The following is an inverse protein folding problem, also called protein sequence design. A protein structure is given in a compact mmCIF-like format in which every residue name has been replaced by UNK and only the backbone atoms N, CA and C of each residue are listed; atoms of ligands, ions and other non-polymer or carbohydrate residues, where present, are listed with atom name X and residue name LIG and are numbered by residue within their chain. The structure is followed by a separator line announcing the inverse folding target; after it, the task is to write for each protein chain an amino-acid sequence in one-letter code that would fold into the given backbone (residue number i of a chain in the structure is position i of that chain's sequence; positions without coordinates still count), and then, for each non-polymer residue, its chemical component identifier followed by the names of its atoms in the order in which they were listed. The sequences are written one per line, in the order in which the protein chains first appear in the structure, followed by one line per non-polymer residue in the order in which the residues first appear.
data_IF_157880235945
#
_entry.id   IF_157880235945
#
_cell.length_a   1.000
_cell.length_b   1.000
_cell.length_c   1.000
_cell.angle_alpha   90.00
_cell.angle_beta   90.00
_cell.angle_gamma   90.00
#
_symmetry.space_group_name_H-M   'P 1'
#
loop_
_entity.id
_entity.type
_entity.pdbx_description
1 polymer ?
#
# COMPACT_ATOMS: atom_id res chain seq x y z
N UNK A 1 -1.09 -38.80 -83.92
CA UNK A 1 -0.89 -38.33 -82.99
C UNK A 1 -0.87 -37.15 -82.33
N UNK A 2 -1.75 -37.06 -81.21
CA UNK A 2 -1.99 -35.16 -81.09
C UNK A 2 -1.51 -35.09 -79.89
N UNK A 3 -0.19 -33.95 -79.64
CA UNK A 3 0.33 -33.80 -78.37
C UNK A 3 -0.43 -32.76 -77.25
N UNK A 4 -0.90 -33.45 -76.48
CA UNK A 4 -1.69 -32.08 -75.88
C UNK A 4 -0.84 -31.84 -74.35
N UNK A 5 -0.64 -30.42 -74.14
CA UNK A 5 -0.07 -29.52 -73.57
C UNK A 5 -0.56 -29.92 -72.23
N UNK A 6 -0.06 -29.89 -71.37
CA UNK A 6 0.16 -30.07 -69.47
C UNK A 6 0.27 -29.11 -69.27
N UNK A 7 -0.34 -27.91 -68.89
CA UNK A 7 0.25 -26.76 -68.03
C UNK A 7 -0.36 -26.66 -66.26
N UNK A 8 1.11 -27.30 -65.54
CA UNK A 8 1.34 -27.13 -64.34
C UNK A 8 0.55 -25.67 -63.38
N UNK A 9 0.08 -25.80 -62.84
CA UNK A 9 -0.49 -25.12 -61.86
C UNK A 9 0.60 -24.85 -60.53
N UNK A 10 1.18 -23.86 -60.14
CA UNK A 10 2.08 -24.23 -59.32
C UNK A 10 1.05 -23.41 -58.00
N UNK A 11 0.63 -24.34 -57.18
CA UNK A 11 -0.16 -23.81 -56.28
C UNK A 11 0.66 -22.93 -55.20
N UNK A 12 1.39 -21.52 -54.73
CA UNK A 12 1.74 -20.76 -53.97
C UNK A 12 0.89 -20.99 -52.47
N UNK A 13 1.19 -21.91 -51.39
CA UNK A 13 0.32 -21.21 -50.00
C UNK A 13 0.83 -20.25 -49.29
N UNK A 14 0.16 -19.05 -49.28
CA UNK A 14 0.65 -17.81 -48.89
C UNK A 14 0.58 -17.88 -46.89
N UNK A 15 1.43 -18.69 -46.31
CA UNK A 15 1.22 -18.11 -44.53
C UNK A 15 1.27 -16.82 -44.30
N UNK A 16 0.28 -16.97 -43.56
CA UNK A 16 -0.68 -15.67 -42.82
C UNK A 16 0.35 -15.58 -41.83
N UNK A 17 1.28 -15.23 -41.35
CA UNK A 17 1.35 -14.66 -40.17
C UNK A 17 0.78 -13.54 -39.15
N UNK A 18 0.04 -13.95 -38.49
CA UNK A 18 -1.16 -13.29 -37.60
C UNK A 18 -0.08 -12.91 -36.77
N UNK A 19 0.58 -11.43 -36.95
CA UNK A 19 0.95 -10.89 -35.30
C UNK A 19 -0.05 -10.17 -34.91
N UNK A 20 -0.26 -10.87 -33.54
CA UNK A 20 -0.91 -10.61 -32.46
C UNK A 20 -0.62 -9.49 -32.30
N UNK A 21 -0.57 -7.93 -33.03
CA UNK A 21 -0.37 -7.08 -31.94
C UNK A 21 -0.73 -7.01 -30.53
N UNK A 22 0.67 -7.15 -30.14
CA UNK A 22 0.23 -6.69 -28.19
C UNK A 22 0.29 -5.04 -27.95
N UNK A 23 -1.02 -4.34 -28.37
CA UNK A 23 -1.76 -3.31 -27.44
C UNK A 23 -0.92 -3.02 -25.97
N UNK A 24 0.17 -1.99 -26.41
CA UNK A 24 0.81 -2.08 -25.22
C UNK A 24 -0.45 -1.16 -24.33
N UNK A 25 -0.36 -2.02 -22.98
CA UNK A 25 -0.89 -1.35 -22.02
C UNK A 25 -1.12 0.21 -21.58
N UNK A 26 -2.17 0.63 -21.40
CA UNK A 26 -1.96 2.26 -21.58
C UNK A 26 -1.29 2.92 -20.12
N UNK A 27 -0.65 3.53 -20.87
CA UNK A 27 0.39 4.18 -19.70
C UNK A 27 -0.93 4.63 -18.01
N UNK A 28 -0.82 4.24 -17.23
CA UNK A 28 -1.78 4.33 -16.11
C UNK A 28 -1.40 5.84 -15.70
N UNK A 29 -2.28 6.45 -16.00
CA UNK A 29 -2.43 7.76 -15.71
C UNK A 29 -2.50 8.63 -14.36
N UNK A 30 -1.70 9.45 -14.12
CA UNK A 30 -2.07 10.44 -12.75
C UNK A 30 -3.09 9.94 -12.52
N UNK A 31 -3.68 10.12 -11.37
CA UNK A 31 -5.20 10.24 -10.56
C UNK A 31 -5.24 10.96 -9.60
N UNK A 32 -5.82 12.30 -9.48
CA UNK A 32 -5.79 13.13 -8.38
C UNK A 32 -7.70 12.97 -7.44
N UNK A 33 -7.46 12.52 -5.88
CA UNK A 33 -8.32 12.63 -5.14
C UNK A 33 -8.42 13.93 -4.51
N UNK A 34 -9.62 14.68 -4.53
CA UNK A 34 -9.44 15.93 -3.83
C UNK A 34 -10.91 15.81 -3.00
N UNK A 35 -10.44 16.60 -1.62
CA UNK A 35 -11.78 16.16 -0.91
C UNK A 35 -11.64 18.20 0.22
N UNK A 36 -12.52 18.36 0.04
CA UNK A 36 -12.86 19.22 0.48
C UNK A 36 -12.47 19.27 2.03
N UNK A 37 -11.88 20.23 2.81
CA UNK A 37 -11.74 20.26 4.07
C UNK A 37 -13.08 20.66 4.83
N UNK A 38 -13.92 20.04 5.72
CA UNK A 38 -14.30 20.83 6.89
C UNK A 38 -14.57 22.15 7.07
N UNK A 39 -15.78 23.00 6.65
CA UNK A 39 -15.93 24.09 7.16
C UNK A 39 -15.47 24.64 8.45
N UNK A 40 -15.18 25.75 8.85
CA UNK A 40 -14.25 26.38 9.72
C UNK A 40 -12.99 24.93 10.53
N UNK A 41 -12.73 23.85 9.85
CA UNK A 41 -11.71 23.08 10.47
C UNK A 41 -10.31 23.66 10.66
N UNK A 42 -10.16 25.17 9.45
CA UNK A 42 -8.79 25.71 9.31
C UNK A 42 -7.81 24.37 8.82
N UNK A 43 -7.98 23.45 8.12
CA UNK A 43 -7.45 22.86 7.60
C UNK A 43 -7.61 23.22 5.81
N UNK A 44 -6.48 22.97 4.67
CA UNK A 44 -6.08 23.44 3.57
C UNK A 44 -6.98 21.91 3.08
N UNK A 45 -7.88 22.20 1.74
CA UNK A 45 -8.32 21.18 0.83
C UNK A 45 -6.99 19.74 1.21
N UNK A 46 -7.96 18.48 1.13
CA UNK A 46 -7.30 17.30 1.38
C UNK A 46 -6.55 17.10 -0.52
N UNK A 47 -5.59 16.38 -0.71
CA UNK A 47 -4.90 16.26 -2.29
C UNK A 47 -4.61 14.74 -1.66
N UNK A 48 -4.50 14.14 -2.39
CA UNK A 48 -4.14 12.99 -2.90
C UNK A 48 -3.77 12.61 -4.29
N UNK A 49 -2.32 12.31 -4.85
CA UNK A 49 -2.34 11.74 -6.16
C UNK A 49 -1.53 10.29 -6.17
N UNK A 50 -2.24 9.96 -7.11
CA UNK A 50 -2.20 8.04 -7.07
C UNK A 50 -1.10 8.19 -8.45
N UNK A 51 -0.11 7.62 -8.85
CA UNK A 51 1.05 7.57 -9.97
C UNK A 51 1.46 5.92 -10.13
N UNK A 52 1.45 6.18 -11.67
CA UNK A 52 2.06 4.52 -11.66
C UNK A 52 3.54 4.59 -10.71
N UNK A 53 4.35 3.30 -10.37
CA UNK A 53 5.73 3.15 -9.49
C UNK A 53 6.56 2.33 -10.31
N UNK A 54 7.77 2.99 -10.60
CA UNK A 54 8.41 1.78 -11.62
C UNK A 54 9.23 0.89 -10.60
N UNK A 55 10.13 -0.12 -10.74
CA UNK A 55 11.11 -1.09 -9.93
C UNK A 55 12.10 -0.12 -9.00
N UNK A 56 12.76 0.93 -10.32
CA UNK A 56 13.49 1.93 -9.62
C UNK A 56 13.10 2.78 -8.65
N UNK A 57 11.78 3.33 -8.19
CA UNK A 57 11.31 4.13 -6.98
C UNK A 57 10.86 3.23 -6.03
N UNK A 58 10.38 2.07 -6.31
CA UNK A 58 9.99 1.19 -5.29
C UNK A 58 11.84 0.62 -4.38
N UNK A 59 12.78 0.57 -4.93
CA UNK A 59 14.03 0.65 -4.53
C UNK A 59 14.10 -0.62 -3.73
N UNK A 60 15.02 -1.11 -2.82
CA UNK A 60 15.06 -2.10 -1.75
C UNK A 60 13.77 -3.05 -1.77
N UNK A 61 12.73 -1.78 -1.75
CA UNK A 61 11.52 -2.76 -1.28
C UNK A 61 10.73 -3.70 -2.21
N UNK A 62 11.22 -3.76 -3.75
CA UNK A 62 11.16 -4.29 -4.85
C UNK A 62 12.30 -5.50 -5.63
N UNK A 63 11.91 -6.36 -5.39
CA UNK A 63 13.17 -7.43 -6.60
C UNK A 63 12.12 -8.48 -6.95
N UNK A 64 13.03 -8.79 -8.34
CA UNK A 64 12.79 -10.37 -8.93
C UNK A 64 12.20 -11.24 -7.86
N UNK A 65 10.65 -12.17 -7.95
CA UNK A 65 10.63 -12.68 -7.07
C UNK A 65 8.97 -12.55 -6.13
N UNK A 66 9.32 -11.21 -6.40
CA UNK A 66 8.24 -10.51 -5.50
C UNK A 66 6.53 -11.16 -5.76
N UNK A 67 5.70 -11.24 -5.86
CA UNK A 67 4.39 -11.61 -5.74
C UNK A 67 3.45 -11.20 -6.62
N UNK A 68 4.04 -9.47 -6.77
CA UNK A 68 3.49 -8.77 -7.57
C UNK A 68 4.43 -7.40 -8.31
N UNK A 69 3.89 -7.19 -9.60
CA UNK A 69 4.86 -6.36 -10.11
C UNK A 69 5.04 -4.96 -10.19
N UNK A 70 5.47 -3.76 -10.26
CA UNK A 70 5.37 -2.32 -10.29
C UNK A 70 4.40 -2.16 -10.67
N UNK A 71 3.93 -2.48 -12.14
CA UNK A 71 2.78 -2.13 -13.23
C UNK A 71 1.36 -2.29 -12.06
N UNK A 72 1.52 -3.45 -11.55
CA UNK A 72 0.44 -3.83 -9.93
C UNK A 72 0.30 -2.56 -8.96
N UNK A 73 1.40 -2.14 -9.06
CA UNK A 73 1.41 -1.08 -7.56
C UNK A 73 1.40 0.41 -8.23
N UNK A 74 0.54 0.98 -6.84
CA UNK A 74 0.79 2.61 -7.08
C UNK A 74 1.73 3.48 -5.42
N UNK A 75 1.86 4.63 -6.61
CA UNK A 75 3.04 5.44 -5.56
C UNK A 75 2.01 6.33 -5.01
N UNK A 76 0.96 6.40 -4.02
CA UNK A 76 0.02 7.74 -3.20
C UNK A 76 0.10 8.17 -2.36
N UNK A 77 0.69 9.91 -3.06
CA UNK A 77 1.10 10.72 -1.97
C UNK A 77 -0.07 11.52 -1.70
N UNK A 78 -0.16 11.91 -0.24
CA UNK A 78 -1.19 11.90 0.68
C UNK A 78 -0.79 13.18 1.77
N UNK A 79 -1.95 14.13 2.34
CA UNK A 79 -1.88 15.10 2.83
C UNK A 79 -2.11 14.59 4.36
N UNK A 80 -1.27 14.51 5.09
CA UNK A 80 -1.94 13.88 6.40
C UNK A 80 -1.49 15.16 7.42
N UNK A 81 -1.74 15.32 8.85
CA UNK A 81 -1.69 16.36 9.89
C UNK A 81 -0.69 15.24 10.80
N UNK A 82 0.24 16.00 10.86
CA UNK A 82 1.39 15.64 11.80
C UNK A 82 1.12 15.83 13.31
N UNK A 83 2.40 15.29 14.04
CA UNK A 83 1.96 14.97 15.63
C UNK A 83 2.44 16.75 16.17
N UNK A 84 2.66 17.27 15.07
CA UNK A 84 3.08 18.89 15.67
C UNK A 84 1.44 19.70 15.26
N UNK A 85 0.68 18.81 14.83
CA UNK A 85 -0.53 20.00 14.17
C UNK A 85 -0.31 20.12 12.70
N UNK A 86 0.74 19.91 11.72
CA UNK A 86 0.44 21.01 11.04
C UNK A 86 0.43 19.74 9.75
N UNK A 87 0.20 20.49 8.41
CA UNK A 87 0.24 19.72 6.97
C UNK A 87 1.30 19.09 6.66
N UNK A 88 1.40 17.78 6.60
CA UNK A 88 2.64 17.07 5.60
C UNK A 88 2.12 16.65 4.52
N UNK A 89 3.44 15.94 3.45
CA UNK A 89 3.11 15.14 2.60
C UNK A 89 3.90 14.03 3.11
N UNK A 90 3.15 12.72 2.38
CA UNK A 90 3.37 11.73 3.06
C UNK A 90 3.31 10.14 1.67
N UNK A 91 4.09 9.63 1.50
CA UNK A 91 3.85 8.48 0.61
C UNK A 91 3.76 6.90 0.96
N UNK A 92 2.64 6.48 0.26
CA UNK A 92 2.40 4.77 0.12
C UNK A 92 2.64 4.22 -0.90
N UNK A 93 2.68 3.04 -0.35
CA UNK A 93 2.58 2.12 -1.75
C UNK A 93 1.86 1.22 -2.04
N UNK A 94 0.82 1.02 -2.36
CA UNK A 94 -0.60 -0.17 -2.30
C UNK A 94 -0.79 -0.28 -3.37
N UNK A 95 -0.95 -1.69 -3.32
CA UNK A 95 -1.93 -2.55 -5.04
C UNK A 95 -2.74 -1.26 -5.60
N UNK A 96 -2.74 -1.63 -6.60
CA UNK A 96 -3.21 -0.27 -7.99
C UNK A 96 -4.68 -0.44 -7.80
N UNK A 97 -5.32 -1.55 -7.56
CA UNK A 97 -7.11 -1.74 -6.87
C UNK A 97 -7.66 -1.39 -5.65
N UNK A 98 -6.55 -1.16 -4.99
CA UNK A 98 -6.92 -0.10 -3.19
C UNK A 98 -6.26 1.14 -3.56
N UNK A 99 -5.91 1.80 -4.96
CA UNK A 99 -4.92 3.05 -4.48
C UNK A 99 -6.07 4.23 -4.32
N UNK A 100 -7.19 4.04 -5.08
CA UNK A 100 -8.56 5.24 -4.95
C UNK A 100 -9.17 4.94 -3.57
N UNK A 101 -9.09 4.05 -3.31
CA UNK A 101 -10.21 3.61 -1.29
C UNK A 101 -8.78 4.05 -0.23
N UNK A 102 -7.82 3.59 -0.01
CA UNK A 102 -6.44 4.25 0.45
C UNK A 102 -6.20 5.80 0.38
N UNK A 103 -6.87 6.36 -0.67
CA UNK A 103 -6.77 8.16 -0.51
C UNK A 103 -8.13 8.15 -0.34
N UNK A 104 -8.90 7.96 0.08
CA UNK A 104 -10.34 8.33 0.59
C UNK A 104 -10.11 7.94 2.23
N UNK A 105 -9.35 6.83 2.53
CA UNK A 105 -9.45 6.59 4.08
C UNK A 105 -8.53 7.91 4.72
N UNK A 106 -7.11 7.92 3.98
CA UNK A 106 -6.27 8.94 4.20
C UNK A 106 -6.73 10.50 4.39
N UNK A 107 -7.64 10.23 3.24
CA UNK A 107 -8.72 12.03 3.69
C UNK A 107 -9.67 11.78 4.97
N UNK A 108 -10.13 10.52 5.59
CA UNK A 108 -10.83 11.02 6.44
C UNK A 108 -10.00 10.98 8.06
N UNK A 109 -9.00 10.31 7.85
CA UNK A 109 -7.60 10.49 9.11
C UNK A 109 -7.61 11.95 9.24
N UNK A 110 -7.04 12.50 7.93
CA UNK A 110 -6.69 13.86 7.36
C UNK A 110 -7.95 14.86 8.08
N UNK A 111 -9.11 14.90 7.94
CA UNK A 111 -10.25 15.71 8.61
C UNK A 111 -10.27 15.50 9.67
N UNK A 112 -10.24 14.24 10.65
CA UNK A 112 -10.26 14.05 11.90
C UNK A 112 -9.30 14.00 12.41
N UNK A 113 -8.40 14.79 11.88
CA UNK A 113 -6.72 15.27 12.66
C UNK A 113 -6.22 14.23 13.38
N UNK A 114 -5.89 12.66 13.06
CA UNK A 114 -5.21 11.99 13.34
C UNK A 114 -4.04 11.82 13.11
N UNK A 115 -3.09 11.89 14.00
CA UNK A 115 -2.02 12.62 13.94
C UNK A 115 -1.27 11.07 13.22
N UNK A 116 -0.36 12.11 12.51
CA UNK A 116 0.75 10.54 11.86
C UNK A 116 2.10 11.57 12.39
N UNK A 117 3.05 10.21 12.74
CA UNK A 117 4.73 10.83 12.71
C UNK A 117 5.26 10.52 11.25
N UNK A 118 5.21 9.86 10.93
CA UNK A 118 6.02 9.69 9.82
C UNK A 118 5.21 8.82 8.60
N UNK A 119 5.28 9.46 7.46
CA UNK A 119 4.40 8.33 6.07
C UNK A 119 5.74 8.37 5.08
N UNK A 120 6.73 7.33 4.98
CA UNK A 120 7.72 7.22 4.15
C UNK A 120 7.44 5.35 3.63
N UNK A 121 7.35 5.43 2.77
CA UNK A 121 8.20 3.79 1.40
C UNK A 121 9.26 3.32 2.25
N UNK A 122 9.61 2.13 2.45
CA UNK A 122 9.94 1.42 3.58
C UNK A 122 11.67 1.06 2.93
N UNK A 123 11.77 1.54 1.60
CA UNK A 123 12.48 1.65 0.81
C UNK A 123 13.89 2.67 1.51
N UNK A 124 13.36 3.39 1.91
CA UNK A 124 14.31 4.36 3.06
C UNK A 124 14.97 3.94 3.90
N UNK A 125 14.95 2.83 4.18
CA UNK A 125 14.50 2.37 5.27
C UNK A 125 16.04 0.93 5.32
N UNK A 126 16.16 1.30 3.73
CA UNK A 126 16.88 0.06 3.36
C UNK A 126 16.17 -1.69 3.10
N UNK A 127 15.07 -1.42 3.18
CA UNK A 127 13.64 -2.23 3.30
C UNK A 127 13.94 -2.97 4.68
N UNK A 128 14.33 -2.37 5.63
CA UNK A 128 14.47 -2.90 6.81
C UNK A 128 13.16 -2.66 8.22
N UNK A 129 12.00 -3.61 8.30
CA UNK A 129 11.34 -3.42 8.59
C UNK A 129 11.30 -2.88 10.34
N UNK A 130 12.21 -3.08 10.91
CA UNK A 130 12.61 -3.35 12.34
C UNK A 130 12.80 -1.65 12.42
N UNK A 131 13.90 -0.86 11.47
CA UNK A 131 13.98 0.10 11.57
C UNK A 131 13.10 1.35 11.11
N UNK A 132 12.27 0.79 10.30
CA UNK A 132 10.71 1.36 9.14
C UNK A 132 9.72 1.62 10.89
N UNK A 133 9.38 0.47 11.99
CA UNK A 133 8.77 0.39 12.46
C UNK A 133 9.61 1.39 13.94
N UNK A 134 10.60 1.10 14.27
CA UNK A 134 11.16 1.90 15.82
C UNK A 134 11.21 3.22 14.75
N UNK A 135 11.14 4.04 14.06
CA UNK A 135 11.09 5.35 13.55
C UNK A 135 9.75 5.54 13.61
N UNK A 136 8.99 5.41 14.11
CA UNK A 136 7.54 5.40 14.14
C UNK A 136 6.42 5.28 12.87
N UNK A 137 6.79 4.86 11.84
CA UNK A 137 6.65 4.53 10.33
C UNK A 137 5.19 4.62 9.77
N UNK A 138 4.87 5.31 9.19
CA UNK A 138 3.28 4.67 8.66
C UNK A 138 3.61 4.11 7.20
N UNK A 139 3.40 2.88 6.85
CA UNK A 139 4.03 2.33 5.97
C UNK A 139 2.86 0.94 5.08
N UNK A 140 3.52 0.73 3.60
CA UNK A 140 2.70 -0.17 3.66
C UNK A 140 3.27 -1.20 2.61
N UNK A 141 3.66 -1.22 1.07
CA UNK A 141 4.68 -1.88 0.74
C UNK A 141 5.86 -2.43 1.06
N UNK A 142 6.42 -3.71 1.32
CA UNK A 142 7.48 -4.37 1.86
C UNK A 142 7.62 -5.80 1.34
N UNK A 143 8.15 -6.29 0.23
CA UNK A 143 8.34 -7.19 -0.42
C UNK A 143 9.20 -8.15 0.71
N UNK A 144 8.67 -8.67 1.82
CA UNK A 144 8.91 -9.81 2.46
C UNK A 144 8.14 -10.99 2.59
N UNK A 145 9.03 -12.01 3.40
CA UNK A 145 8.00 -12.90 4.49
C UNK A 145 6.96 -12.12 5.03
N UNK A 146 6.09 -12.93 5.64
CA UNK A 146 5.31 -12.67 7.14
C UNK A 146 6.30 -13.24 7.88
N UNK A 147 6.07 -12.43 8.96
CA UNK A 147 6.78 -12.17 10.41
C UNK A 147 7.39 -13.67 10.75
N UNK A 148 8.20 -14.27 10.61
CA UNK A 148 8.37 -15.60 11.89
C UNK A 148 8.28 -17.00 10.68
N UNK A 149 7.36 -16.41 9.61
CA UNK A 149 7.32 -17.75 8.35
C UNK A 149 8.15 -17.42 6.50
N UNK A 150 7.48 -18.35 5.77
CA UNK A 150 7.93 -17.91 4.51
C UNK A 150 7.05 -17.93 3.79
N UNK A 151 5.89 -17.66 3.91
CA UNK A 151 4.84 -17.01 3.17
C UNK A 151 5.03 -15.52 3.04
N UNK A 152 4.40 -15.02 2.01
CA UNK A 152 4.28 -13.48 1.72
C UNK A 152 3.45 -12.95 2.75
N UNK A 153 3.87 -11.91 3.12
CA UNK A 153 3.42 -10.77 4.01
C UNK A 153 2.24 -9.90 3.01
N UNK A 154 0.96 -9.46 3.99
CA UNK A 154 -0.03 -8.88 2.89
C UNK A 154 0.80 -7.58 2.37
N UNK A 155 1.52 -7.01 3.12
CA UNK A 155 2.73 -5.94 2.85
C UNK A 155 3.35 -6.10 1.65
N UNK A 156 3.47 -7.86 0.90
CA UNK A 156 3.95 -8.01 -0.57
C UNK A 156 2.80 -7.53 -1.51
N UNK A 157 1.97 -7.51 -1.24
CA UNK A 157 1.11 -7.79 -2.08
C UNK A 157 0.47 -6.26 -2.36
N UNK A 158 0.99 -5.27 -1.74
CA UNK A 158 0.26 -3.80 -1.02
C UNK A 158 -1.02 -3.65 -1.10
N UNK A 159 -1.49 -4.74 -0.43
CA UNK A 159 -2.77 -4.85 0.71
C UNK A 159 -2.54 -4.92 2.05
N UNK A 160 -1.90 -4.56 2.62
CA UNK A 160 -1.76 -3.70 4.20
C UNK A 160 -1.19 -2.79 4.66
N UNK A 161 -1.43 -2.27 5.27
CA UNK A 161 -0.81 -0.78 5.71
C UNK A 161 -1.04 -0.69 7.47
N UNK A 162 0.57 -0.18 7.67
CA UNK A 162 1.14 -0.05 9.17
C UNK A 162 0.40 0.97 9.28
N UNK A 163 0.03 1.79 11.11
CA UNK A 163 -0.51 3.04 10.88
C UNK A 163 0.68 3.44 12.18
N UNK A 164 1.18 4.66 12.59
CA UNK A 164 2.18 4.59 13.57
C UNK A 164 2.70 3.76 14.69
N UNK A 165 3.71 2.85 14.19
CA UNK A 165 4.14 1.66 14.59
C UNK A 165 4.82 1.92 16.19
N UNK A 166 4.77 2.56 16.67
CA UNK A 166 5.53 2.73 17.95
C UNK A 166 4.09 3.22 18.54
N UNK A 167 2.69 3.99 18.58
CA UNK A 167 2.18 4.47 19.13
C UNK A 167 0.94 2.88 19.01
N UNK A 168 0.96 1.81 18.19
CA UNK A 168 0.74 0.71 17.69
C UNK A 168 1.16 -0.54 17.78
N UNK A 169 2.20 -0.81 18.52
CA UNK A 169 3.33 -1.96 18.44
C UNK A 169 2.16 -3.09 17.79
N UNK A 170 3.15 -3.87 17.40
CA UNK A 170 2.94 -5.46 17.36
C UNK A 170 3.25 -6.23 18.47
N UNK A 171 2.64 -7.14 18.64
CA UNK A 171 2.69 -8.11 20.17
C UNK A 171 2.86 -9.58 19.79
N UNK A 172 3.52 -10.33 19.53
CA UNK A 172 3.79 -11.46 18.88
C UNK A 172 3.52 -12.53 20.02
N UNK A 173 3.18 -13.50 19.32
CA UNK A 173 2.83 -15.14 20.24
C UNK A 173 3.30 -15.20 21.43
N UNK A 174 4.95 -14.72 21.20
CA UNK A 174 5.88 -14.61 22.73
C UNK A 174 5.35 -13.96 23.91
N UNK A 175 4.53 -12.44 23.68
CA UNK A 175 4.53 -11.63 24.24
C UNK A 175 5.54 -10.64 23.61
N UNK A 176 6.94 -10.61 23.07
CA UNK A 176 7.66 -9.71 22.12
C UNK A 176 6.73 -8.37 21.53
N UNK A 177 7.24 -7.58 21.77
CA UNK A 177 6.66 -5.90 21.74
C UNK A 177 7.47 -5.15 20.42
N UNK A 178 7.00 -5.48 19.35
CA UNK A 178 7.63 -4.64 18.33
C UNK A 178 6.87 -3.22 17.68
N UNK A 179 7.83 -2.31 17.54
CA UNK A 179 9.09 -1.92 17.94
C UNK A 179 9.20 -2.17 19.43
N UNK A 180 10.36 -2.12 20.12
CA UNK A 180 10.58 -2.09 21.50
C UNK A 180 10.36 -0.35 22.22
N UNK A 181 10.29 0.17 21.40
CA UNK A 181 9.73 1.48 22.28
C UNK A 181 8.51 1.63 21.88
N UNK A 182 7.86 0.82 21.55
CA UNK A 182 6.15 0.81 21.90
C UNK A 182 5.73 -0.04 22.93
N UNK A 183 6.11 -0.30 23.62
CA UNK A 183 6.29 -1.38 24.84
C UNK A 183 5.25 -0.12 25.84
N UNK A 184 5.39 0.74 26.19
CA UNK A 184 3.95 1.79 26.32
C UNK A 184 2.60 1.95 26.09
N UNK A 185 2.83 1.35 25.02
CA UNK A 185 1.42 1.76 24.08
C UNK A 185 0.69 0.39 24.04
N UNK A 186 0.95 -0.95 24.63
CA UNK A 186 0.75 -1.93 24.67
C UNK A 186 -0.64 -1.61 25.69
N UNK A 187 -0.54 -1.36 27.01
CA UNK A 187 -2.00 -0.51 27.94
C UNK A 187 -2.47 0.23 26.94
N UNK A 188 -4.00 -0.77 26.29
CA UNK A 188 -4.85 0.47 25.36
C UNK A 188 -5.76 0.81 26.50
N UNK A 189 -5.61 1.45 27.84
CA UNK A 189 -6.34 2.02 29.14
C UNK A 189 -5.75 3.44 28.75
N UNK A 190 -4.72 3.54 27.92
CA UNK A 190 -4.07 4.96 27.77
C UNK A 190 -5.03 5.65 26.51
N UNK A 191 -5.27 7.02 26.05
CA UNK A 191 -5.75 7.62 25.50
C UNK A 191 -3.89 8.52 25.47
N UNK A 192 -3.12 8.05 24.41
CA UNK A 192 -2.76 9.30 23.64
C UNK A 192 -2.41 9.60 21.84
N UNK A 193 -1.86 11.19 21.26
CA UNK A 193 -2.42 10.85 20.00
C UNK A 193 -1.71 9.77 19.27
N UNK A 194 -2.44 9.66 18.10
CA UNK A 194 -1.42 8.50 17.38
C UNK A 194 -2.09 7.16 17.23
N UNK A 195 -2.34 6.52 18.62
CA UNK A 195 -3.25 5.23 19.26
C UNK A 195 -4.60 4.96 18.56
N UNK A 196 -4.47 4.04 17.62
CA UNK A 196 -5.96 3.32 17.61
C UNK A 196 -6.53 2.69 18.49
N UNK A 197 -7.70 2.91 18.73
CA UNK A 197 -8.30 2.05 19.89
C UNK A 197 -9.76 1.08 18.85
N UNK A 198 -9.97 0.32 19.44
CA UNK A 198 -11.48 -0.68 19.11
C UNK A 198 -12.58 0.49 19.15
N UNK A 199 -13.11 0.72 17.98
CA UNK A 199 -14.15 1.58 17.46
C UNK A 199 -14.05 2.86 17.34
N UNK A 200 -13.25 3.14 17.50
CA UNK A 200 -12.44 4.74 16.75
C UNK A 200 -12.53 4.96 15.76
N UNK A 201 -12.27 6.37 15.47
CA UNK A 201 -12.63 6.62 14.04
C UNK A 201 -12.03 6.63 13.01
N UNK A 202 -10.27 6.10 13.86
CA UNK A 202 -9.50 5.48 12.92
C UNK A 202 -9.46 4.25 11.99
N UNK A 203 -9.77 3.14 13.36
CA UNK A 203 -10.32 1.80 12.44
C UNK A 203 -11.63 2.18 11.71
N UNK A 204 -12.22 2.48 12.10
CA UNK A 204 -13.91 2.57 11.43
C UNK A 204 -14.09 3.36 9.59
N UNK A 205 -12.25 3.92 9.40
CA UNK A 205 -11.96 4.71 8.40
C UNK A 205 -11.38 3.66 7.43
N UNK A 206 -10.84 2.63 8.03
CA UNK A 206 -10.28 1.59 7.29
C UNK A 206 -11.70 0.40 7.07
N UNK A 207 -12.31 0.28 8.27
CA UNK A 207 -13.49 -0.92 8.53
C UNK A 207 -14.11 -1.09 7.34
N UNK A 208 -15.25 0.13 7.48
CA UNK A 208 -16.17 0.51 6.77
C UNK A 208 -15.95 0.93 5.62
N UNK A 209 -14.81 0.21 4.67
CA UNK A 209 -14.20 0.26 3.63
C UNK A 209 -13.64 -1.90 3.53
N UNK A 210 -14.10 -2.43 3.96
CA UNK A 210 -13.88 -3.55 4.38
C UNK A 210 -12.06 -4.39 4.12
N UNK A 211 -11.52 -3.59 4.95
CA UNK A 211 -10.24 -3.86 6.03
C UNK A 211 -10.62 -4.60 7.02
N UNK A 212 -9.72 -5.54 7.30
CA UNK A 212 -9.67 -5.94 8.80
C UNK A 212 -8.34 -5.07 9.44
N UNK A 213 -8.58 -4.82 10.77
CA UNK A 213 -7.92 -4.80 12.15
C UNK A 213 -7.05 -5.87 12.49
N UNK A 214 -5.61 -5.73 12.89
CA UNK A 214 -5.01 -6.74 13.72
C UNK A 214 -5.06 -6.09 15.00
N UNK A 215 -5.51 -5.53 15.07
CA UNK A 215 -5.33 -4.90 16.80
C UNK A 215 -6.77 -5.96 17.65
N UNK A 216 -7.39 -6.09 16.64
CA UNK A 216 -8.35 -7.35 17.16
C UNK A 216 -8.26 -8.50 16.48
N UNK A 217 -7.10 -9.45 16.55
CA UNK A 217 -6.72 -10.87 16.29
C UNK A 217 -6.63 -11.03 18.19
N UNK A 218 -6.51 -12.45 17.86
CA UNK A 218 -6.10 -12.74 19.37
C UNK A 218 -4.66 -13.64 19.45
N UNK A 219 -4.14 -14.04 18.33
CA UNK A 219 -2.99 -13.97 18.88
C UNK A 219 -2.18 -14.42 17.19
N UNK A 220 -0.62 -13.04 16.50
CA UNK A 220 -0.36 -12.43 17.42
C UNK A 220 -1.48 -11.05 17.48
N UNK A 221 -1.34 -9.77 18.09
CA UNK A 221 -2.11 -8.77 18.33
C UNK A 221 -1.19 -8.02 17.24
N UNK A 222 -1.84 -7.35 16.59
CA UNK A 222 -1.09 -6.14 15.64
C UNK A 222 -1.96 -4.95 15.37
N UNK A 223 -1.59 -4.04 16.28
CA UNK A 223 -2.20 -2.82 16.69
C UNK A 223 -2.04 -1.61 15.73
N UNK A 224 -0.91 -2.11 14.51
CA UNK A 224 -0.33 -1.16 13.49
C UNK A 224 -0.97 -1.44 12.19
N UNK A 225 -1.58 -3.13 12.09
CA UNK A 225 -1.67 -3.45 11.09
C UNK A 225 -3.14 -3.53 10.51
N UNK A 226 -3.65 -3.02 9.42
CA UNK A 226 -4.93 -3.09 8.92
C UNK A 226 -4.12 -3.94 7.29
N UNK A 227 -5.50 -5.05 6.82
CA UNK A 227 -5.11 -5.67 5.72
C UNK A 227 -6.50 -5.75 5.15
N UNK A 228 -6.13 -6.21 3.58
CA UNK A 228 -7.50 -6.25 2.43
C UNK A 228 -6.92 -7.26 1.78
N UNK A 229 -6.92 -8.23 1.65
CA UNK A 229 -6.31 -9.29 0.78
C UNK A 229 -7.07 -9.03 -0.51
#
# INVERSE_FOLDING_TARGET
MKLRTRVFAVLTLALSVVLAGVTPAPAATIQTVEAAAPAASGLPPYVALIRPVSAQRLGSSWHEGCPVGPDQLRLVSVNFVGFDGAVHRGELVVNADRAVEVAYTFADLYRGRFPIERMETVEKYGSDDDASMAANNTSAFNCRAITGGTAWSNHSYGRAIDVNTVQNPYISGSGAVYPPNGAPYVDRTLTAPGMIHAGDATERAFTSRGWTWGGSWDTPIDYQHFEKP
#
